data_IF_847921356205
#
_entry.id   IF_847921356205
#
_cell.length_a   1.000
_cell.length_b   1.000
_cell.length_c   1.000
_cell.angle_alpha   90.00
_cell.angle_beta   90.00
_cell.angle_gamma   90.00
#
_symmetry.space_group_name_H-M   'P 1'
#
loop_
_entity.id
_entity.type
_entity.pdbx_description
1 polymer ?
#
# COMPACT_ATOMS: atom_id res chain seq x y z
N UNK A 1 -16.03 20.96 -0.06
CA UNK A 1 -15.61 19.53 -0.82
C UNK A 1 -15.74 18.37 0.09
N UNK A 2 -16.52 17.72 -0.39
CA UNK A 2 -16.89 16.15 0.67
C UNK A 2 -15.68 15.01 0.14
N UNK A 3 -14.64 15.12 1.41
CA UNK A 3 -13.78 13.89 1.04
C UNK A 3 -14.33 12.66 1.61
N UNK A 4 -14.04 12.02 0.27
CA UNK A 4 -14.60 10.73 0.19
C UNK A 4 -13.38 10.18 0.73
N UNK A 5 -13.65 9.02 2.07
CA UNK A 5 -12.60 8.19 2.72
C UNK A 5 -11.89 8.72 3.32
N UNK A 6 -11.15 8.26 3.98
CA UNK A 6 -9.78 8.47 4.98
C UNK A 6 -8.92 7.99 3.66
N UNK A 7 -8.24 8.78 3.16
CA UNK A 7 -7.65 8.13 1.82
C UNK A 7 -6.18 8.27 2.09
N UNK A 8 -6.14 6.68 2.43
CA UNK A 8 -4.75 6.57 2.85
C UNK A 8 -3.77 6.17 2.62
N UNK A 9 -3.78 5.88 0.63
CA UNK A 9 -2.64 6.10 -0.35
C UNK A 9 -3.11 6.11 -1.37
N UNK A 10 -2.47 6.38 -2.62
CA UNK A 10 -2.99 6.28 -3.90
C UNK A 10 -2.09 5.21 -4.74
N UNK A 11 -2.68 4.87 -5.66
CA UNK A 11 -2.11 3.57 -6.75
C UNK A 11 -2.77 4.23 -8.17
N UNK A 12 -0.90 4.25 -8.95
CA UNK A 12 -1.23 4.65 -10.46
C UNK A 12 -0.57 3.34 -11.37
N UNK A 13 -1.36 2.93 -12.03
CA UNK A 13 -1.12 2.07 -13.08
C UNK A 13 -0.43 2.09 -14.76
N UNK A 14 0.69 2.18 -14.86
CA UNK A 14 1.29 2.05 -16.66
C UNK A 14 0.96 0.91 -16.89
N UNK A 15 1.73 1.02 -18.24
CA UNK A 15 1.71 -0.44 -19.05
C UNK A 15 2.47 -1.31 -18.34
N UNK A 16 4.04 -0.89 -18.10
CA UNK A 16 5.34 -1.27 -17.74
C UNK A 16 5.60 -1.42 -15.61
N UNK A 17 4.74 -0.21 -15.12
CA UNK A 17 5.21 0.17 -13.87
C UNK A 17 3.65 0.96 -13.27
N UNK A 18 3.77 0.09 -11.77
CA UNK A 18 3.13 0.70 -10.75
C UNK A 18 3.57 1.30 -9.71
N UNK A 19 2.63 2.62 -9.66
CA UNK A 19 3.94 3.40 -8.82
C UNK A 19 2.28 3.84 -7.03
N UNK A 20 2.80 3.29 -5.91
CA UNK A 20 1.97 3.81 -5.20
C UNK A 20 2.57 5.45 -4.25
N UNK A 21 1.37 5.59 -3.60
CA UNK A 21 1.99 6.89 -2.69
C UNK A 21 1.46 6.82 -1.70
N UNK A 22 2.22 7.23 -0.47
CA UNK A 22 1.55 6.71 0.42
C UNK A 22 2.01 8.14 1.49
N UNK A 23 1.28 8.97 2.24
CA UNK A 23 2.11 9.46 3.53
C UNK A 23 2.67 9.18 4.88
N UNK A 24 3.61 9.36 5.09
CA UNK A 24 4.54 8.91 6.05
C UNK A 24 4.08 9.70 7.14
N UNK A 25 3.68 10.73 7.58
CA UNK A 25 3.60 11.88 8.75
C UNK A 25 2.98 12.87 7.43
N UNK A 26 2.85 13.84 8.72
CA UNK A 26 2.21 15.42 8.09
C UNK A 26 2.89 16.07 7.09
N UNK A 27 4.64 15.92 6.90
CA UNK A 27 5.33 16.62 6.10
C UNK A 27 5.79 15.51 4.84
N UNK A 28 6.06 14.36 5.09
CA UNK A 28 7.06 13.45 4.38
C UNK A 28 5.77 12.17 3.28
N UNK A 29 6.22 12.23 2.23
CA UNK A 29 5.50 11.29 1.61
C UNK A 29 6.43 9.90 0.67
N UNK A 30 6.21 8.91 0.65
CA UNK A 30 6.21 8.11 0.24
C UNK A 30 6.19 7.72 -1.16
N UNK A 31 6.96 7.47 -2.06
CA UNK A 31 6.92 7.09 -3.65
C UNK A 31 7.52 5.76 -3.69
N UNK A 32 6.15 4.74 -4.23
CA UNK A 32 7.27 3.13 -4.49
C UNK A 32 7.00 3.17 -5.83
N UNK A 33 7.70 2.80 -6.71
CA UNK A 33 7.77 2.40 -7.93
C UNK A 33 8.16 1.06 -8.46
N UNK A 34 7.65 -0.20 -8.93
CA UNK A 34 7.79 -1.03 -9.39
C UNK A 34 7.42 -1.48 -10.57
N UNK A 35 7.75 -2.71 -11.52
CA UNK A 35 7.27 -3.07 -12.16
C UNK A 35 5.97 -4.10 -12.40
N UNK A 36 5.15 -4.17 -13.19
CA UNK A 36 3.91 -4.76 -13.59
C UNK A 36 4.47 -6.57 -13.08
N UNK A 37 5.19 -7.29 -12.45
CA UNK A 37 5.51 -8.72 -12.15
C UNK A 37 5.11 -9.14 -11.07
N UNK A 38 3.41 -9.19 -10.68
CA UNK A 38 3.07 -9.85 -9.73
C UNK A 38 3.00 -9.53 -8.55
N UNK A 39 2.92 -10.14 -7.12
CA UNK A 39 3.83 -9.27 -5.94
C UNK A 39 3.33 -8.13 -5.59
N UNK A 40 2.61 -7.03 -6.11
CA UNK A 40 2.66 -5.81 -5.82
C UNK A 40 1.68 -5.43 -5.19
N UNK A 41 0.64 -6.35 -4.66
CA UNK A 41 -0.40 -6.36 -3.60
C UNK A 41 0.09 -6.97 -2.53
N UNK A 42 0.50 -7.47 -2.26
CA UNK A 42 1.16 -8.04 -0.99
C UNK A 42 2.12 -7.37 -0.18
N UNK A 43 3.10 -6.62 -1.28
CA UNK A 43 3.85 -5.77 -1.23
C UNK A 43 3.22 -4.29 -0.31
N UNK A 44 2.35 -3.68 -1.38
CA UNK A 44 1.39 -2.64 -0.75
C UNK A 44 1.06 -2.68 0.62
N UNK A 45 0.68 -4.01 0.98
CA UNK A 45 -0.61 -4.41 2.46
C UNK A 45 0.83 -4.31 3.40
N UNK A 46 1.96 -5.30 2.90
CA UNK A 46 3.02 -5.34 3.70
C UNK A 46 3.35 -3.60 4.36
N UNK A 47 3.41 -2.56 3.02
CA UNK A 47 3.68 -1.48 3.58
C UNK A 47 2.42 -0.55 4.24
N UNK A 48 1.77 -0.54 4.14
CA UNK A 48 0.37 0.01 5.12
C UNK A 48 0.72 -0.75 6.47
N UNK A 49 0.81 -1.91 6.52
CA UNK A 49 0.91 -2.77 7.86
C UNK A 49 1.83 -1.99 8.92
N UNK A 50 3.05 -1.58 8.35
CA UNK A 50 3.85 -1.20 8.67
C UNK A 50 3.81 0.42 8.78
N UNK A 51 3.09 0.98 8.14
CA UNK A 51 2.80 2.41 8.71
C UNK A 51 1.71 2.52 9.93
N UNK A 52 1.25 1.61 9.58
CA UNK A 52 -0.13 1.38 10.73
C UNK A 52 0.35 1.15 12.32
N UNK A 53 1.78 0.98 12.21
CA UNK A 53 2.23 0.12 13.79
C UNK A 53 1.97 -1.32 14.03
N UNK A 54 1.14 -1.72 12.92
CA UNK A 54 0.61 -3.42 13.34
C UNK A 54 1.40 -4.09 12.81
N UNK A 55 2.45 -4.97 13.05
CA UNK A 55 3.95 -5.64 12.54
C UNK A 55 3.49 -7.11 12.42
N UNK A 56 2.25 -7.30 13.13
CA UNK A 56 1.62 -9.06 13.49
C UNK A 56 0.61 -9.20 12.35
N UNK A 57 -0.06 -8.33 11.33
CA UNK A 57 -0.41 -8.63 10.87
C UNK A 57 0.22 -9.15 9.28
N UNK A 58 -0.39 -10.64 9.46
CA UNK A 58 0.55 -12.03 9.00
C UNK A 58 -0.55 -12.05 7.29
N UNK A 59 0.85 -11.82 6.10
CA UNK A 59 -0.43 -11.79 5.36
C UNK A 59 -0.96 -14.02 4.71
N UNK A 60 -0.75 -14.41 5.19
CA UNK A 60 -0.90 -16.03 5.67
C UNK A 60 -2.04 -15.97 6.95
N UNK A 61 -3.57 -15.20 6.50
CA UNK A 61 -4.54 -15.92 6.58
C UNK A 61 -5.57 -16.60 6.71
N UNK A 62 -5.17 -17.48 5.68
CA UNK A 62 -5.78 -18.79 4.76
C UNK A 62 -7.13 -18.91 5.74
N UNK A 63 -8.09 -19.49 4.96
CA UNK A 63 -9.22 -19.70 6.11
C UNK A 63 -8.31 -20.93 6.94
N UNK A 64 -8.24 -20.89 8.05
CA UNK A 64 -8.85 -21.81 9.18
C UNK A 64 -9.67 -22.94 9.41
N UNK A 65 -9.26 -24.05 9.01
CA UNK A 65 -10.16 -25.30 8.88
C UNK A 65 -10.53 -25.74 10.15
#
# INVERSE_FOLDING_TARGET
>A
AKFLGKNRYVVAVYDNVRRFTVPIDDEHLMLVTLDNKGGQKDMIERILSILEGDYTKSIFSGPQS
#
